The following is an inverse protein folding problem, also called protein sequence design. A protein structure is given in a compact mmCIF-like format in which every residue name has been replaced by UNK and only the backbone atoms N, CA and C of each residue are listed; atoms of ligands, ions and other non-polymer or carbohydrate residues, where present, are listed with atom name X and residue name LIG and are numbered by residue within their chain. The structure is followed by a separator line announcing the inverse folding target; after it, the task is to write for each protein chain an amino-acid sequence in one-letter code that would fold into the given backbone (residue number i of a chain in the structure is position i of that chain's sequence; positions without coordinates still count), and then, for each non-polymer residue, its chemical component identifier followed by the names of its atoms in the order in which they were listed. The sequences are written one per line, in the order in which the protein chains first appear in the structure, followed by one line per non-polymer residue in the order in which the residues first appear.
data_IF_232257542389
#
_entry.id   IF_232257542389
#
_cell.length_a   1.000
_cell.length_b   1.000
_cell.length_c   1.000
_cell.angle_alpha   90.00
_cell.angle_beta   90.00
_cell.angle_gamma   90.00
#
_symmetry.space_group_name_H-M   'P 1'
#
loop_
_entity.id
_entity.type
_entity.pdbx_description
1 polymer ?
#
# COMPACT_ATOMS: atom_id res chain seq x y z
N UNK A 1 6.03 23.08 -6.53
CA UNK A 1 6.09 22.31 -5.18
C UNK A 1 5.18 20.67 -6.14
N UNK A 2 5.66 19.76 -6.22
CA UNK A 2 5.13 18.59 -6.17
C UNK A 2 3.89 18.18 -5.48
N UNK A 3 2.91 18.18 -6.41
CA UNK A 3 1.64 17.68 -5.70
C UNK A 3 1.66 16.38 -4.75
N UNK A 4 2.25 15.30 -4.67
CA UNK A 4 2.77 14.18 -4.23
C UNK A 4 3.59 14.86 -3.10
N UNK A 5 4.50 15.85 -3.03
CA UNK A 5 5.22 16.26 -1.86
C UNK A 5 4.24 17.49 -0.85
N UNK A 6 3.09 18.00 -1.50
CA UNK A 6 1.80 18.60 -0.67
C UNK A 6 1.75 17.51 0.25
N UNK A 7 0.84 16.48 -0.63
CA UNK A 7 0.09 15.30 0.30
C UNK A 7 0.97 14.76 1.41
N UNK A 8 1.94 13.78 0.96
CA UNK A 8 2.70 13.53 1.96
C UNK A 8 3.22 14.65 2.88
N UNK A 9 3.38 15.81 2.77
CA UNK A 9 3.74 16.55 4.09
C UNK A 9 2.26 16.60 4.77
N UNK A 10 0.90 16.71 4.60
CA UNK A 10 -0.11 17.03 4.75
C UNK A 10 -0.14 15.58 5.55
N UNK A 11 0.05 14.57 5.52
CA UNK A 11 0.19 13.35 6.42
C UNK A 11 0.92 13.29 7.33
N UNK A 12 1.84 14.12 6.81
CA UNK A 12 3.11 13.46 8.04
C UNK A 12 2.93 14.59 9.35
N UNK A 13 2.18 15.84 8.63
CA UNK A 13 1.23 16.25 10.37
C UNK A 13 0.19 15.94 10.84
N UNK A 14 -0.33 15.01 10.47
CA UNK A 14 -1.92 13.78 11.00
C UNK A 14 -0.97 12.94 12.23
N UNK A 15 -1.66 13.32 13.33
CA UNK A 15 -1.19 12.66 14.33
C UNK A 15 -1.92 11.32 15.34
N UNK A 16 -3.31 10.97 14.28
CA UNK A 16 -4.18 9.93 14.30
C UNK A 16 -4.78 9.26 13.18
N UNK A 17 -5.04 7.70 13.19
CA UNK A 17 -5.90 7.47 12.26
C UNK A 17 -7.02 7.42 12.84
N UNK A 18 -8.05 7.30 12.13
CA UNK A 18 -9.35 7.76 12.33
C UNK A 18 -9.76 6.61 11.70
N UNK A 19 -10.83 5.67 12.53
CA UNK A 19 -11.69 4.55 12.85
C UNK A 19 -12.86 4.75 12.92
N UNK A 20 -14.01 4.68 11.63
CA UNK A 20 -14.77 5.22 11.54
C UNK A 20 -15.63 4.19 12.70
N UNK A 21 -16.89 4.48 13.38
CA UNK A 21 -17.44 3.58 14.58
C UNK A 21 -18.39 2.68 13.13
N UNK A 22 -18.90 3.45 12.56
CA UNK A 22 -19.62 2.65 11.63
C UNK A 22 -18.95 1.41 10.92
N UNK A 23 -17.63 1.37 10.80
CA UNK A 23 -17.04 -0.10 10.36
C UNK A 23 -15.93 -0.57 11.68
N UNK A 24 -16.15 -0.18 12.77
CA UNK A 24 -14.93 -0.48 13.64
C UNK A 24 -15.85 -0.87 15.23
N UNK A 25 -16.03 -1.63 15.89
CA UNK A 25 -16.18 -1.93 17.46
C UNK A 25 -15.26 -1.32 17.78
N UNK A 26 -15.62 -1.24 19.55
CA UNK A 26 -14.29 -0.06 20.41
C UNK A 26 -13.65 -1.47 20.72
N UNK A 27 -14.15 -2.51 21.02
CA UNK A 27 -13.09 -3.76 21.55
C UNK A 27 -12.42 -4.85 20.31
N UNK A 28 -12.84 -4.19 19.37
CA UNK A 28 -11.92 -4.72 18.20
C UNK A 28 -10.89 -3.78 18.37
N UNK A 29 -11.11 -2.41 18.34
CA UNK A 29 -9.76 -1.38 18.08
C UNK A 29 -9.00 -1.81 19.35
N UNK A 30 -9.54 -1.75 20.60
CA UNK A 30 -8.57 -1.90 21.86
C UNK A 30 -8.40 -3.50 22.36
N UNK A 31 -8.22 -4.58 21.26
CA UNK A 31 -7.65 -5.96 21.08
C UNK A 31 -6.11 -5.42 20.45
N UNK A 32 -6.52 -4.59 19.32
CA UNK A 32 -5.60 -4.34 18.26
C UNK A 32 -4.73 -3.02 19.33
N UNK A 33 -4.86 -2.19 19.33
CA UNK A 33 -4.09 -1.04 19.86
C UNK A 33 -4.09 -0.43 21.05
N UNK A 34 -4.88 -1.33 21.82
CA UNK A 34 -4.98 -0.98 23.51
C UNK A 34 -6.10 0.02 23.56
N UNK A 35 -5.79 0.64 24.65
CA UNK A 35 -6.86 1.27 25.48
C UNK A 35 -6.55 2.80 25.20
N UNK A 36 -5.89 3.06 24.25
CA UNK A 36 -5.17 4.44 23.74
C UNK A 36 -5.99 5.10 23.01
N UNK A 37 -7.15 5.03 22.90
CA UNK A 37 -8.71 5.30 21.82
C UNK A 37 -9.13 6.56 22.52
N UNK A 38 -9.11 7.51 21.48
CA UNK A 38 -9.49 9.15 21.56
C UNK A 38 -11.57 8.66 20.87
N UNK A 39 -11.90 8.69 21.71
CA UNK A 39 -13.65 8.69 21.23
C UNK A 39 -14.15 9.84 20.88
N UNK A 40 -14.64 9.99 19.68
CA UNK A 40 -15.50 11.14 19.62
C UNK A 40 -16.94 11.30 18.59
N UNK A 41 -18.16 11.59 18.40
CA UNK A 41 -19.14 11.11 17.82
C UNK A 41 -19.04 9.75 16.92
N UNK A 42 -18.24 10.12 16.02
CA UNK A 42 -18.33 9.53 14.61
C UNK A 42 -17.26 8.69 14.75
N UNK A 43 -16.39 8.48 15.49
CA UNK A 43 -15.10 7.56 15.16
C UNK A 43 -14.26 7.46 16.62
N UNK A 44 -13.44 6.62 16.05
CA UNK A 44 -12.24 6.48 17.43
C UNK A 44 -10.65 6.82 16.89
N UNK A 45 -10.48 7.43 17.24
CA UNK A 45 -9.23 8.38 16.47
C UNK A 45 -8.31 7.38 17.54
N UNK A 46 -7.39 6.67 16.87
CA UNK A 46 -5.93 5.87 17.67
C UNK A 46 -4.84 7.62 16.90
N UNK A 47 -3.85 7.55 18.29
CA UNK A 47 -2.96 7.98 17.97
C UNK A 47 -1.54 7.24 16.98
N UNK A 48 -0.93 7.92 16.49
CA UNK A 48 0.18 7.49 15.45
C UNK A 48 1.22 7.52 15.18
N UNK A 49 2.61 7.83 14.34
CA UNK A 49 3.51 8.31 14.21
C UNK A 49 3.59 7.95 13.02
N UNK A 50 4.61 8.60 11.96
CA UNK A 50 4.73 8.80 10.55
C UNK A 50 6.73 8.40 10.72
N UNK A 51 7.23 7.06 9.70
CA UNK A 51 8.57 7.43 9.30
C UNK A 51 9.21 7.56 8.11
N UNK A 52 9.77 8.72 7.51
CA UNK A 52 10.11 8.43 5.96
C UNK A 52 11.48 8.39 6.61
N UNK A 53 12.17 7.83 5.36
CA UNK A 53 13.84 7.94 4.76
C UNK A 53 14.10 8.97 3.93
N UNK A 54 15.55 8.45 4.32
CA UNK A 54 16.75 9.56 2.76
C UNK A 54 15.95 9.32 1.63
N UNK A 55 15.74 9.98 0.73
CA UNK A 55 15.31 9.90 -1.29
C UNK A 55 16.01 8.68 -1.57
N UNK A 56 16.03 8.25 -2.45
CA UNK A 56 16.23 6.91 -3.56
C UNK A 56 17.05 7.75 -4.00
N UNK A 57 18.13 6.94 -4.52
CA UNK A 57 19.53 8.16 -5.53
C UNK A 57 18.74 7.43 -6.70
N UNK A 58 19.25 8.23 -8.00
CA UNK A 58 18.87 8.24 -9.24
C UNK A 58 19.71 6.86 -9.44
N UNK A 59 20.71 6.46 -8.90
CA UNK A 59 21.22 4.79 -9.37
C UNK A 59 20.66 3.47 -8.55
N UNK A 60 19.93 3.96 -7.61
CA UNK A 60 18.91 3.07 -7.08
C UNK A 60 18.18 2.80 -7.79
N UNK A 61 17.62 3.86 -8.35
CA UNK A 61 15.82 3.58 -8.82
C UNK A 61 16.54 2.78 -10.56
N UNK A 62 17.27 3.33 -11.27
CA UNK A 62 17.84 2.70 -12.24
C UNK A 62 17.97 1.06 -12.19
N UNK A 63 18.79 1.03 -10.88
CA UNK A 63 18.86 -0.79 -10.96
C UNK A 63 17.87 -1.01 -10.44
N UNK A 64 16.80 -0.76 -9.86
CA UNK A 64 15.66 -1.74 -9.53
C UNK A 64 14.49 -1.68 -11.22
N UNK A 65 14.79 -0.34 -11.68
CA UNK A 65 14.46 -0.61 -13.18
C UNK A 65 14.97 -1.45 -13.61
N UNK A 66 16.12 -1.91 -13.67
CA UNK A 66 16.87 -3.07 -14.56
C UNK A 66 16.85 -4.48 -14.20
N UNK A 67 16.41 -4.39 -12.53
CA UNK A 67 16.24 -5.51 -11.62
C UNK A 67 14.78 -6.10 -12.07
N UNK A 68 13.98 -5.63 -12.67
CA UNK A 68 12.42 -5.72 -12.78
C UNK A 68 11.93 -5.66 -14.08
N UNK A 69 12.63 -5.17 -15.02
CA UNK A 69 12.67 -5.58 -16.48
C UNK A 69 11.79 -4.56 -16.46
N UNK A 70 11.49 -3.08 -16.34
CA UNK A 70 10.81 -2.27 -16.49
C UNK A 70 11.17 -0.39 -15.89
N UNK A 71 10.65 0.39 -16.41
CA UNK A 71 10.55 1.27 -16.28
C UNK A 71 9.60 1.25 -14.85
N UNK A 72 10.10 2.74 -13.72
CA UNK A 72 8.90 2.52 -12.99
C UNK A 72 7.24 3.70 -13.44
N UNK A 73 6.21 3.32 -12.69
CA UNK A 73 5.51 4.61 -12.66
C UNK A 73 5.82 6.07 -11.92
N UNK A 74 5.85 7.54 -13.51
CA UNK A 74 6.80 8.75 -12.92
C UNK A 74 6.33 8.72 -11.51
N UNK A 75 4.82 9.04 -11.30
CA UNK A 75 4.22 9.00 -9.63
C UNK A 75 5.15 8.24 -8.39
N UNK A 76 5.33 7.29 -8.66
CA UNK A 76 6.11 6.28 -7.73
C UNK A 76 7.57 6.64 -7.89
N UNK A 77 8.20 7.23 -9.14
CA UNK A 77 9.70 7.28 -8.83
C UNK A 77 9.58 8.68 -8.55
N UNK A 78 9.07 9.54 -9.03
CA UNK A 78 8.78 11.07 -7.78
C UNK A 78 8.82 10.57 -6.35
N UNK A 79 7.83 10.06 -5.61
CA UNK A 79 7.35 9.48 -4.32
C UNK A 79 9.25 9.00 -3.66
N UNK A 80 9.85 8.06 -4.95
CA UNK A 80 11.05 7.69 -4.20
C UNK A 80 11.77 8.65 -3.84
N UNK A 81 11.88 9.79 -4.89
CA UNK A 81 13.01 10.89 -4.98
C UNK A 81 12.34 12.19 -3.37
N UNK A 82 11.47 11.62 -3.01
CA UNK A 82 11.36 12.51 -1.72
C UNK A 82 11.26 11.20 -0.62
N UNK A 83 11.29 9.91 -0.64
CA UNK A 83 11.51 9.19 0.55
C UNK A 83 11.64 8.03 -0.32
N UNK A 84 12.86 7.16 0.54
CA UNK A 84 12.94 6.06 0.21
C UNK A 84 12.08 4.47 0.76
N UNK A 85 11.06 4.49 0.18
CA UNK A 85 9.50 4.21 1.05
C UNK A 85 9.39 5.41 2.49
N UNK A 86 8.27 3.98 2.58
CA UNK A 86 7.52 5.22 4.17
C UNK A 86 6.40 4.65 5.48
N UNK A 87 6.47 4.53 6.43
CA UNK A 87 5.70 4.10 7.14
C UNK A 87 4.64 4.72 7.77
N UNK A 88 3.43 5.09 7.37
CA UNK A 88 2.30 5.79 7.76
C UNK A 88 1.58 5.46 8.66
N UNK A 89 1.08 6.00 9.79
CA UNK A 89 -0.05 5.83 10.77
C UNK A 89 0.38 4.50 11.66
N UNK A 90 1.67 4.70 11.94
CA UNK A 90 2.67 3.63 12.94
C UNK A 90 1.76 4.03 14.24
N UNK A 91 1.27 2.86 15.24
CA UNK A 91 0.43 2.94 16.10
C UNK A 91 0.76 1.93 16.97
N UNK A 92 1.17 1.46 18.40
CA UNK A 92 1.72 0.55 18.93
C UNK A 92 0.59 -0.16 18.98
N UNK A 93 0.88 -1.53 19.15
CA UNK A 93 -0.14 -2.76 19.46
C UNK A 93 -0.34 -3.09 21.10
N UNK A 94 -1.40 -3.26 21.32
CA UNK A 94 -2.09 -3.32 22.68
C UNK A 94 -1.07 -4.65 23.13
N UNK A 95 -0.57 -5.67 22.75
CA UNK A 95 0.59 -6.66 23.41
C UNK A 95 1.69 -6.54 23.34
N UNK A 96 1.90 -5.06 22.48
CA UNK A 96 3.03 -4.83 23.17
C UNK A 96 3.82 -4.40 24.74
N UNK A 97 5.26 -5.29 24.71
CA UNK A 97 5.89 -4.52 26.28
C UNK A 97 6.10 -2.92 25.98
N UNK A 98 6.44 -2.22 26.90
CA UNK A 98 6.46 -0.90 26.56
C UNK A 98 7.80 -0.60 26.41
N UNK A 99 9.11 -1.58 26.71
CA UNK A 99 10.31 -1.67 26.43
C UNK A 99 10.53 -2.66 25.27
N UNK A 100 9.76 -2.69 24.20
CA UNK A 100 9.75 -3.22 23.26
C UNK A 100 10.05 -2.45 21.63
N UNK A 101 11.10 -2.48 21.04
CA UNK A 101 11.05 -1.91 19.92
C UNK A 101 10.75 -2.80 18.58
N UNK A 102 10.49 -3.94 18.99
CA UNK A 102 9.50 -4.64 17.71
C UNK A 102 7.97 -4.90 17.71
N UNK A 103 6.92 -4.54 16.58
CA UNK A 103 5.54 -4.64 16.50
C UNK A 103 4.84 -4.09 16.70
N UNK A 104 5.05 -2.42 16.28
CA UNK A 104 3.73 -1.65 16.28
C UNK A 104 3.24 -2.01 14.38
N UNK A 105 2.13 -1.74 14.46
CA UNK A 105 0.84 -1.55 13.81
C UNK A 105 1.17 -0.61 12.76
N UNK A 106 1.88 -0.80 11.47
CA UNK A 106 2.33 -0.16 10.80
C UNK A 106 0.74 0.17 9.75
N UNK A 107 -0.04 1.18 9.09
CA UNK A 107 -1.07 1.22 8.42
C UNK A 107 -1.11 1.02 7.35
N UNK A 108 0.03 1.87 6.84
CA UNK A 108 0.94 1.71 5.26
C UNK A 108 2.17 1.93 5.18
N UNK A 109 2.74 0.37 4.66
CA UNK A 109 4.31 0.65 4.92
C UNK A 109 4.72 0.31 3.01
N UNK A 110 4.79 1.55 2.55
CA UNK A 110 5.39 1.96 1.49
C UNK A 110 6.90 1.39 1.26
N UNK A 111 6.84 0.72 0.15
CA UNK A 111 8.20 -0.43 -0.19
C UNK A 111 9.41 0.88 -0.62
N UNK A 112 10.41 0.66 -0.04
CA UNK A 112 11.88 0.97 -0.13
C UNK A 112 12.16 0.42 -1.44
N UNK A 113 13.15 0.89 -2.37
CA UNK A 113 14.14 0.22 -3.45
C UNK A 113 14.18 -1.19 -3.29
N UNK A 114 14.91 -1.49 -2.16
CA UNK A 114 15.01 -2.61 -2.15
C UNK A 114 13.83 -3.79 -1.66
N UNK A 115 12.88 -3.42 -0.84
CA UNK A 115 11.43 -3.98 -1.02
C UNK A 115 10.48 -3.95 -2.02
N UNK A 116 10.67 -2.99 -3.15
CA UNK A 116 10.19 -3.29 -4.32
C UNK A 116 10.75 -4.50 -5.26
N UNK A 117 11.87 -4.32 -5.69
CA UNK A 117 12.42 -5.65 -6.24
C UNK A 117 11.97 -7.00 -5.46
N UNK A 118 11.94 -6.93 -3.75
CA UNK A 118 12.48 -8.47 -3.60
C UNK A 118 10.71 -8.85 -3.89
N UNK A 119 10.17 -7.95 -3.63
CA UNK A 119 8.32 -8.21 -3.18
C UNK A 119 7.77 -8.55 -4.71
N UNK A 120 8.34 -7.69 -5.69
CA UNK A 120 7.44 -7.67 -6.98
C UNK A 120 8.38 -9.12 -7.56
N UNK A 121 9.57 -9.63 -7.46
CA UNK A 121 10.03 -10.65 -7.56
C UNK A 121 9.82 -11.90 -7.47
N UNK A 122 9.17 -11.93 -6.06
CA UNK A 122 8.58 -13.05 -5.55
C UNK A 122 7.11 -13.32 -6.06
N UNK A 123 6.23 -11.86 -6.05
CA UNK A 123 5.06 -12.03 -7.07
C UNK A 123 5.11 -12.23 -7.87
N UNK A 124 5.79 -12.31 -8.72
CA UNK A 124 6.18 -13.00 -10.16
C UNK A 124 6.02 -14.45 -10.43
N UNK A 125 7.72 -14.60 -9.27
CA UNK A 125 7.89 -15.94 -9.25
C UNK A 125 6.52 -16.73 -9.03
N UNK A 126 5.53 -16.16 -7.93
CA UNK A 126 4.21 -17.11 -7.44
C UNK A 126 3.71 -17.26 -8.57
N UNK A 127 3.00 -16.18 -8.82
CA UNK A 127 2.45 -16.48 -10.31
C UNK A 127 2.85 -17.43 -11.47
N UNK A 128 4.02 -17.22 -11.59
CA UNK A 128 4.30 -18.09 -12.89
C UNK A 128 4.53 -19.88 -12.24
N UNK A 129 4.44 -20.10 -10.84
CA UNK A 129 4.54 -21.26 -10.32
C UNK A 129 3.17 -21.63 -9.94
N UNK A 130 1.88 -20.81 -10.68
CA UNK A 130 0.55 -20.88 -10.05
C UNK A 130 -0.07 -21.21 -11.41
N UNK A 131 0.35 -20.28 -12.48
CA UNK A 131 -0.50 -20.23 -13.60
C UNK A 131 0.76 -20.08 -15.15
N UNK A 132 2.23 -20.14 -14.94
CA UNK A 132 2.34 -20.96 -16.08
C UNK A 132 2.77 -22.02 -17.05
N UNK A 133 1.81 -22.30 -16.58
CA UNK A 133 1.46 -23.96 -17.93
C UNK A 133 0.01 -23.03 -18.29
N UNK A 134 -0.32 -22.12 -17.83
CA UNK A 134 -1.52 -21.30 -18.64
C UNK A 134 -1.10 -21.02 -19.85
N UNK A 135 -1.53 -21.22 -21.14
CA UNK A 135 -1.25 -20.72 -22.44
C UNK A 135 -0.98 -19.43 -22.41
N UNK A 136 -1.82 -18.81 -21.86
CA UNK A 136 -2.15 -17.27 -21.47
C UNK A 136 -0.99 -16.37 -21.19
N UNK A 137 -0.14 -17.18 -20.40
CA UNK A 137 0.73 -16.66 -19.72
C UNK A 137 2.07 -17.12 -19.29
N UNK A 138 2.27 -17.98 -19.83
CA UNK A 138 3.17 -18.95 -20.20
C UNK A 138 4.66 -18.48 -21.07
N UNK A 139 4.63 -17.56 -21.34
CA UNK A 139 5.82 -16.26 -21.68
C UNK A 139 5.90 -14.95 -20.81
N UNK A 140 5.15 -14.71 -19.87
CA UNK A 140 5.48 -13.72 -18.59
C UNK A 140 6.56 -13.55 -18.12
N UNK A 141 7.15 -12.07 -18.94
CA UNK A 141 8.25 -12.09 -17.74
C UNK A 141 8.45 -11.16 -17.08
N UNK A 142 7.43 -9.86 -17.04
CA UNK A 142 7.65 -9.40 -16.33
C UNK A 142 5.70 -9.06 -15.44
N UNK A 143 5.61 -8.48 -14.45
CA UNK A 143 4.25 -8.37 -14.08
C UNK A 143 3.65 -6.53 -15.09
N UNK A 144 2.19 -6.92 -15.27
CA UNK A 144 2.14 -5.35 -15.53
C UNK A 144 1.44 -4.72 -14.34
N UNK A 145 1.60 -4.81 -13.19
CA UNK A 145 1.95 -3.91 -12.50
C UNK A 145 2.98 -3.81 -11.42
N UNK A 146 2.38 -2.89 -10.19
CA UNK A 146 3.96 -2.90 -9.46
C UNK A 146 3.23 -2.57 -7.92
N UNK A 147 3.84 -3.63 -7.67
CA UNK A 147 3.32 -3.47 -5.50
C UNK A 147 4.06 -2.70 -5.20
N UNK A 148 3.36 -1.71 -4.45
CA UNK A 148 4.20 -0.57 -3.85
C UNK A 148 3.78 -0.49 -2.34
N UNK A 149 3.14 -1.29 -1.96
CA UNK A 149 2.66 -0.85 -0.15
C UNK A 149 1.97 -2.19 0.21
N UNK A 150 2.65 -2.35 1.16
CA UNK A 150 1.71 -3.38 2.27
C UNK A 150 0.63 -2.85 2.62
N UNK A 151 -0.73 -3.89 2.42
CA UNK A 151 -2.07 -4.02 2.99
C UNK A 151 -1.80 -5.18 3.80
N UNK A 152 -1.49 -5.45 4.57
CA UNK A 152 -1.65 -7.34 5.63
C UNK A 152 -1.60 -7.89 5.15
N UNK A 153 -1.54 -9.21 6.19
CA UNK A 153 -2.04 -10.72 5.52
C UNK A 153 -2.00 -10.73 4.12
N UNK A 154 -1.00 -10.50 3.59
CA UNK A 154 -0.35 -10.51 2.75
C UNK A 154 -0.75 -10.32 0.96
N UNK A 155 -1.74 -8.62 1.62
CA UNK A 155 -2.04 -7.74 0.34
C UNK A 155 -1.40 -6.87 0.46
N UNK A 156 -1.23 -6.68 -0.97
CA UNK A 156 -0.41 -4.92 -1.41
C UNK A 156 -1.74 -4.32 -2.23
N UNK A 157 -1.11 -2.97 -2.31
CA UNK A 157 -1.69 -1.62 -3.35
C UNK A 157 -0.66 -2.01 -4.37
N UNK A 158 -1.19 -2.42 -5.40
CA UNK A 158 -0.48 -2.24 -7.09
C UNK A 158 -0.85 -0.89 -7.47
N UNK A 159 0.28 -0.40 -8.99
CA UNK A 159 -0.07 0.39 -9.65
C UNK A 159 -0.40 -0.41 -10.38
N UNK A 160 -1.09 0.07 -11.78
CA UNK A 160 -1.43 -0.50 -13.28
C UNK A 160 -0.39 0.37 -14.12
N UNK A 161 0.38 -0.63 -14.45
CA UNK A 161 1.41 -0.42 -15.74
C UNK A 161 1.49 -0.14 -17.43
N UNK A 162 -0.02 -1.02 -17.18
CA UNK A 162 -0.48 -1.57 -18.88
C UNK A 162 -1.64 -1.21 -19.03
N UNK A 163 -2.03 -0.28 -20.31
CA UNK A 163 -3.36 -0.47 -20.77
C UNK A 163 -4.12 0.78 -20.50
N UNK A 164 -5.42 1.03 -20.70
CA UNK A 164 -6.38 2.12 -20.68
C UNK A 164 -6.27 3.15 -19.32
N UNK A 165 -6.11 2.30 -18.57
CA UNK A 165 -6.04 2.37 -16.78
C UNK A 165 -4.61 2.63 -16.55
N UNK A 166 -3.75 2.77 -17.36
CA UNK A 166 -2.41 3.02 -16.77
C UNK A 166 -2.16 4.03 -15.52
N UNK A 167 -1.62 3.84 -14.44
CA UNK A 167 -1.43 4.39 -13.36
C UNK A 167 -2.29 4.50 -11.97
N UNK A 168 -3.30 3.70 -12.44
CA UNK A 168 -4.45 3.54 -11.44
C UNK A 168 -4.06 2.68 -10.12
N UNK A 169 -4.30 2.67 -8.84
CA UNK A 169 -3.78 2.08 -7.76
C UNK A 169 -5.20 1.12 -7.45
N UNK A 170 -4.64 -0.29 -7.23
CA UNK A 170 -5.92 -0.98 -6.87
C UNK A 170 -5.47 -2.06 -5.77
N UNK A 171 -6.18 -2.51 -5.43
CA UNK A 171 -5.85 -3.62 -3.95
C UNK A 171 -5.60 -5.45 -4.60
N UNK A 172 -4.66 -5.50 -4.20
CA UNK A 172 -4.28 -6.82 -5.00
C UNK A 172 -4.22 -7.70 -3.79
N UNK A 173 -5.44 -8.54 -3.89
CA UNK A 173 -5.87 -9.07 -2.91
C UNK A 173 -4.88 -11.22 -3.00
N UNK A 174 -4.22 -11.18 -1.77
CA UNK A 174 -3.63 -12.22 -2.27
C UNK A 174 -4.40 -13.52 -2.05
N UNK A 175 -5.67 -13.68 -1.73
CA UNK A 175 -6.13 -14.55 -2.19
C UNK A 175 -6.97 -15.16 -3.73
N UNK A 176 -6.72 -13.90 -4.44
CA UNK A 176 -7.27 -14.11 -5.93
C UNK A 176 -5.69 -14.45 -6.35
N UNK A 177 -4.78 -14.90 -6.07
CA UNK A 177 -3.64 -15.37 -6.60
C UNK A 177 -3.07 -14.43 -7.94
N UNK A 178 -3.03 -13.21 -7.47
CA UNK A 178 -2.28 -12.35 -7.92
C UNK A 178 -2.48 -11.97 -9.54
N UNK A 179 -3.45 -12.22 -9.77
CA UNK A 179 -4.34 -12.35 -11.04
C UNK A 179 -5.12 -11.34 -11.94
N UNK A 180 -4.45 -10.02 -11.61
CA UNK A 180 -5.17 -8.92 -13.13
C UNK A 180 -5.15 -9.19 -14.53
N UNK A 181 -4.55 -9.91 -15.05
CA UNK A 181 -4.23 -10.23 -16.58
C UNK A 181 -5.33 -10.98 -17.28
N UNK A 182 -6.56 -11.66 -16.40
CA UNK A 182 -7.65 -11.68 -17.38
C UNK A 182 -8.64 -10.53 -17.73
N UNK A 183 -9.59 -10.59 -18.33
CA UNK A 183 -10.63 -9.96 -18.75
C UNK A 183 -11.66 -10.16 -17.59
N UNK A 184 -11.82 -11.70 -16.89
CA UNK A 184 -13.02 -12.20 -16.22
C UNK A 184 -12.42 -11.56 -14.47
N UNK A 185 -11.17 -11.56 -14.49
CA UNK A 185 -10.26 -11.26 -13.47
C UNK A 185 -10.17 -9.67 -12.82
N UNK A 186 -10.32 -8.41 -14.17
CA UNK A 186 -9.87 -7.69 -14.11
C UNK A 186 -11.02 -7.09 -12.87
N UNK A 187 -12.18 -7.54 -12.66
CA UNK A 187 -13.28 -6.78 -12.01
C UNK A 187 -13.66 -7.21 -11.04
N UNK A 188 -12.63 -8.23 -10.42
CA UNK A 188 -12.13 -8.42 -9.02
C UNK A 188 -10.84 -7.60 -8.07
N UNK A 189 -10.40 -6.96 -8.93
CA UNK A 189 -9.40 -5.56 -8.75
C UNK A 189 -9.81 -4.64 -8.72
N UNK A 190 -10.60 -3.97 -7.51
CA UNK A 190 -11.34 -2.90 -7.49
C UNK A 190 -10.10 -1.80 -7.40
N UNK A 191 -10.81 -0.87 -8.10
CA UNK A 191 -9.82 0.64 -8.41
C UNK A 191 -9.77 1.24 -7.34
N UNK A 192 -8.79 1.16 -6.50
CA UNK A 192 -8.95 2.24 -4.86
C UNK A 192 -8.81 3.61 -5.36
N UNK A 193 -7.84 3.97 -6.26
CA UNK A 193 -8.04 5.16 -7.23
C UNK A 193 -7.40 5.39 -8.15
N UNK A 194 -8.07 6.33 -9.03
CA UNK A 194 -7.02 6.60 -10.30
C UNK A 194 -5.74 7.01 -10.69
N UNK A 195 -4.96 7.29 -9.62
CA UNK A 195 -3.39 7.53 -9.48
C UNK A 195 -2.96 7.65 -8.00
N UNK A 196 -1.49 7.56 -8.17
CA UNK A 196 -1.22 7.49 -6.45
C UNK A 196 -1.03 8.91 -6.21
N UNK A 197 -1.36 9.85 -6.40
CA UNK A 197 -1.63 11.20 -5.75
C UNK A 197 -3.10 10.93 -5.60
N UNK A 198 -4.03 10.58 -6.25
CA UNK A 198 -5.96 10.52 -5.54
C UNK A 198 -5.58 9.33 -4.78
N UNK A 199 -4.45 8.20 -4.54
CA UNK A 199 -4.60 7.65 -3.62
C UNK A 199 -3.95 8.88 -2.25
N UNK A 200 -2.93 9.35 -2.48
CA UNK A 200 -2.43 10.05 -0.98
C UNK A 200 -3.56 11.55 -0.70
N UNK A 201 -3.92 11.90 -1.48
CA UNK A 201 -5.13 13.02 -1.60
C UNK A 201 -6.12 12.06 -0.90
N UNK A 202 -6.88 10.54 -0.91
CA UNK A 202 -7.79 10.03 0.03
C UNK A 202 -6.91 9.69 1.33
N UNK A 203 -6.21 9.53 1.43
CA UNK A 203 -5.20 9.13 2.68
C UNK A 203 -5.48 10.35 3.25
N UNK A 204 -5.12 11.66 2.87
CA UNK A 204 -5.22 12.98 3.72
C UNK A 204 -6.58 13.40 3.95
N UNK A 205 -7.74 12.93 3.32
CA UNK A 205 -8.88 13.74 3.30
C UNK A 205 -9.45 12.87 4.71
N UNK A 206 -8.80 11.50 4.87
CA UNK A 206 -9.33 10.33 5.32
C UNK A 206 -8.81 9.93 6.82
N UNK A 207 -7.68 10.64 6.89
CA UNK A 207 -6.97 10.60 7.93
C UNK A 207 -6.72 9.54 8.38
N UNK A 208 -5.87 8.00 6.83
CA UNK A 208 -5.69 7.19 6.92
C UNK A 208 -6.59 6.19 6.70
N UNK A 209 -7.73 6.52 6.62
CA UNK A 209 -9.01 5.09 6.49
C UNK A 209 -8.76 5.05 5.92
N UNK A 210 -9.15 5.59 4.59
CA UNK A 210 -9.70 5.23 2.95
C UNK A 210 -8.84 4.77 2.05
N UNK A 211 -7.28 4.48 2.50
CA UNK A 211 -6.47 3.98 1.27
C UNK A 211 -6.29 2.85 0.88
N UNK A 212 -7.22 1.71 1.68
CA UNK A 212 -7.21 0.49 1.00
C UNK A 212 -8.66 0.21 -0.14
N UNK A 213 -9.33 1.48 0.29
CA UNK A 213 -10.50 1.09 -0.80
C UNK A 213 -11.54 0.36 0.16
N UNK A 214 -12.97 0.32 -0.65
CA UNK A 214 -13.92 -0.35 0.09
C UNK A 214 -13.83 -2.00 0.11
N UNK A 215 -13.40 -2.73 1.18
CA UNK A 215 -13.61 -3.87 1.68
C UNK A 215 -15.41 -3.72 1.56
N UNK A 216 -16.08 -4.06 0.34
CA UNK A 216 -17.77 -4.43 0.62
C UNK A 216 -17.70 -6.25 0.50
N UNK A 217 -17.53 -6.41 1.63
CA UNK A 217 -17.86 -8.20 2.02
C UNK A 217 -18.97 -8.41 1.04
N UNK A 218 -19.05 -9.63 0.27
CA UNK A 218 -20.28 -10.00 -0.62
C UNK A 218 -21.36 -9.50 0.51
N UNK A 219 -22.64 -9.03 0.05
CA UNK A 219 -23.72 -8.92 0.79
C UNK A 219 -24.37 -10.40 1.10
#
# INVERSE_FOLDING_TARGET
MSIINTYLKAILEQQVLVCPKRMHTREGLIFTFGDVLIETEDAWLVPCTHTTYSPALPEDIRAIEQSLGFALPESLHHFLQLTNGAQLYVAPLAWKPSWSTKGDYIHYHIFSTLELVTINQNLLKDFRAMLGNDPDFRDLHTLNYVAFCDAHDGNYLAILREGPEQGKVFFLDHEYLFRPYSERDADLYYTVAESLEAWLELVVKTKGWGGFGRRVPPL
#
